data_IF_792485723744
#
_entry.id   IF_792485723744
#
_cell.length_a   1.000
_cell.length_b   1.000
_cell.length_c   1.000
_cell.angle_alpha   90.00
_cell.angle_beta   90.00
_cell.angle_gamma   90.00
#
_symmetry.space_group_name_H-M   'P 1'
#
loop_
_entity.id
_entity.type
_entity.pdbx_description
1 polymer ?
#
# COMPACT_ATOMS: atom_id res chain seq x y z
N UNK A 1 7.19 60.66 -42.15
CA UNK A 1 6.71 59.79 -41.09
C UNK A 1 6.83 58.33 -41.26
N UNK A 2 7.11 57.86 -40.20
CA UNK A 2 8.36 56.17 -39.87
C UNK A 2 7.04 55.38 -40.25
N UNK A 3 7.72 54.02 -40.57
CA UNK A 3 9.18 53.48 -40.66
C UNK A 3 9.19 52.23 -41.47
N UNK A 4 10.15 51.54 -42.34
CA UNK A 4 10.72 50.46 -42.52
C UNK A 4 12.23 50.93 -42.58
N UNK A 5 13.10 49.32 -42.86
CA UNK A 5 13.41 48.48 -43.02
C UNK A 5 14.01 47.48 -42.17
N UNK A 6 14.25 46.14 -42.70
CA UNK A 6 14.94 45.04 -42.61
C UNK A 6 16.27 45.37 -42.20
N UNK A 7 17.03 44.16 -41.70
CA UNK A 7 18.51 43.58 -41.91
C UNK A 7 19.14 44.01 -42.10
N UNK A 8 20.78 43.63 -41.59
CA UNK A 8 21.83 44.26 -41.85
C UNK A 8 22.76 42.99 -40.81
N UNK A 9 23.88 42.46 -41.55
CA UNK A 9 25.07 41.28 -41.20
C UNK A 9 26.45 42.07 -41.56
N UNK A 10 27.11 42.09 -40.99
CA UNK A 10 28.62 41.52 -41.76
C UNK A 10 29.24 40.22 -41.07
N UNK A 11 29.45 39.38 -42.22
CA UNK A 11 31.10 39.56 -42.82
C UNK A 11 32.04 39.72 -41.46
N UNK A 12 33.16 38.24 -41.34
CA UNK A 12 34.24 38.44 -42.70
C UNK A 12 34.69 36.76 -42.25
N UNK A 13 34.74 36.24 -43.49
CA UNK A 13 36.04 35.14 -43.92
C UNK A 13 35.96 33.64 -43.29
N UNK A 14 36.32 32.80 -43.84
CA UNK A 14 36.65 31.76 -43.95
C UNK A 14 37.57 31.10 -44.79
N UNK A 15 38.36 30.23 -44.22
CA UNK A 15 39.99 29.82 -45.17
C UNK A 15 40.30 27.98 -44.50
N UNK A 16 39.69 26.97 -44.37
CA UNK A 16 40.30 26.21 -45.44
C UNK A 16 41.65 25.71 -45.34
N UNK A 17 42.27 24.50 -45.11
CA UNK A 17 42.62 23.13 -45.67
C UNK A 17 43.10 22.56 -44.30
N UNK A 18 43.01 21.03 -44.04
CA UNK A 18 42.79 19.96 -45.06
C UNK A 18 44.58 19.79 -45.57
N UNK A 19 44.67 18.50 -45.54
CA UNK A 19 44.45 16.58 -44.91
C UNK A 19 45.80 16.51 -43.41
N UNK A 20 45.92 15.44 -43.06
CA UNK A 20 46.16 14.20 -43.88
C UNK A 20 45.62 12.86 -42.37
N UNK A 21 45.66 11.55 -42.87
CA UNK A 21 45.48 10.58 -41.73
C UNK A 21 46.59 9.50 -42.58
N UNK A 22 47.38 8.97 -41.85
CA UNK A 22 47.26 7.14 -41.20
C UNK A 22 47.55 6.97 -39.93
N UNK A 23 46.92 5.86 -39.08
CA UNK A 23 47.59 5.03 -38.48
C UNK A 23 48.64 3.74 -38.46
N UNK A 24 49.79 3.46 -37.73
CA UNK A 24 48.95 2.23 -37.61
C UNK A 24 49.62 1.86 -36.07
N UNK A 25 49.22 0.49 -35.35
CA UNK A 25 49.16 0.40 -33.79
C UNK A 25 50.69 0.06 -33.46
N UNK A 26 50.14 -0.82 -32.45
CA UNK A 26 51.22 -0.83 -31.21
C UNK A 26 52.10 -1.73 -30.65
N UNK A 27 52.84 -2.47 -29.76
CA UNK A 27 52.40 -2.58 -28.16
C UNK A 27 53.49 -1.97 -26.76
N UNK A 28 52.87 -1.88 -25.93
CA UNK A 28 53.45 -2.75 -24.65
C UNK A 28 52.74 -2.70 -23.53
N UNK A 29 52.92 -3.88 -22.96
CA UNK A 29 52.33 -4.28 -21.57
C UNK A 29 53.01 -2.64 -20.30
N UNK A 30 51.80 -3.05 -19.17
CA UNK A 30 52.58 -3.32 -17.78
C UNK A 30 50.84 -3.64 -16.70
N UNK A 31 51.17 -5.01 -16.51
CA UNK A 31 50.48 -5.74 -15.04
C UNK A 31 49.33 -4.87 -14.63
N UNK A 32 48.42 -6.09 -14.38
CA UNK A 32 47.28 -6.04 -13.41
C UNK A 32 48.11 -6.98 -12.43
N UNK A 33 48.47 -7.17 -11.27
CA UNK A 33 48.24 -7.80 -9.78
C UNK A 33 46.99 -7.98 -9.32
N UNK A 34 46.76 -9.71 -9.38
CA UNK A 34 45.65 -10.24 -9.07
C UNK A 34 46.06 -11.52 -7.96
N UNK A 35 45.55 -10.96 -6.70
CA UNK A 35 45.72 -11.79 -5.75
C UNK A 35 44.84 -13.44 -5.87
N UNK A 36 45.18 -14.19 -6.01
CA UNK A 36 44.41 -15.46 -6.38
C UNK A 36 44.59 -16.24 -4.48
N UNK A 37 43.43 -16.75 -4.58
CA UNK A 37 43.39 -17.76 -3.69
C UNK A 37 42.11 -18.98 -4.43
N UNK A 38 42.48 -20.15 -4.38
CA UNK A 38 41.82 -20.90 -5.36
C UNK A 38 41.66 -22.27 -4.47
N UNK A 39 40.51 -23.17 -4.47
CA UNK A 39 39.75 -24.49 -3.91
C UNK A 39 38.21 -24.57 -3.93
N UNK A 40 37.90 -25.06 -5.25
CA UNK A 40 38.19 -25.62 -6.09
C UNK A 40 38.05 -27.76 -6.38
N UNK A 41 37.27 -27.88 -5.96
CA UNK A 41 36.11 -29.05 -6.44
C UNK A 41 35.04 -29.66 -6.04
N UNK A 42 34.22 -29.86 -7.26
CA UNK A 42 34.25 -30.31 -8.79
C UNK A 42 34.21 -31.18 -9.21
N UNK A 43 32.91 -31.76 -10.13
CA UNK A 43 32.59 -32.53 -10.78
C UNK A 43 31.41 -32.09 -11.86
N UNK A 44 31.39 -32.52 -13.09
CA UNK A 44 30.76 -32.05 -13.97
C UNK A 44 29.96 -32.91 -14.71
N UNK A 45 28.89 -32.20 -15.48
CA UNK A 45 27.89 -32.22 -16.21
C UNK A 45 27.75 -33.62 -17.01
N UNK A 46 26.55 -34.21 -17.99
CA UNK A 46 26.43 -34.11 -19.31
C UNK A 46 25.15 -33.57 -19.54
N UNK A 47 24.67 -33.53 -21.50
CA UNK A 47 24.08 -32.90 -21.88
C UNK A 47 22.92 -33.85 -22.97
N UNK A 48 22.18 -33.57 -23.32
CA UNK A 48 20.67 -32.61 -22.64
C UNK A 48 19.45 -33.01 -22.62
N UNK A 49 18.49 -32.68 -23.35
CA UNK A 49 17.20 -32.45 -23.46
C UNK A 49 15.58 -33.03 -23.28
N UNK A 50 14.84 -32.25 -22.20
CA UNK A 50 13.03 -32.71 -22.07
C UNK A 50 12.61 -31.31 -20.98
N UNK A 51 11.80 -30.77 -21.90
CA UNK A 51 11.02 -29.77 -20.96
C UNK A 51 9.79 -30.26 -20.35
N UNK A 52 10.17 -29.61 -19.37
CA UNK A 52 8.37 -29.62 -18.08
C UNK A 52 8.13 -28.42 -18.00
N UNK A 53 6.48 -27.83 -18.28
CA UNK A 53 6.04 -26.51 -17.68
C UNK A 53 6.40 -26.66 -16.00
N UNK A 54 6.92 -25.73 -15.24
CA UNK A 54 7.23 -25.89 -13.96
C UNK A 54 6.75 -24.42 -13.17
N UNK A 55 5.24 -24.78 -12.64
CA UNK A 55 4.89 -23.90 -11.89
C UNK A 55 5.43 -23.75 -10.73
N UNK A 56 6.36 -22.46 -9.86
CA UNK A 56 6.53 -22.51 -8.54
C UNK A 56 5.72 -23.14 -7.24
N UNK A 57 6.14 -24.20 -6.53
CA UNK A 57 5.04 -24.45 -5.64
C UNK A 57 5.29 -24.05 -4.19
N UNK A 58 4.54 -22.62 -3.72
CA UNK A 58 4.74 -22.06 -2.80
C UNK A 58 3.19 -21.76 -2.23
N UNK A 59 2.05 -22.62 -1.98
CA UNK A 59 0.72 -21.93 -1.04
C UNK A 59 0.76 -23.02 -0.10
N UNK A 60 0.29 -22.81 1.12
CA UNK A 60 -0.54 -23.27 2.12
C UNK A 60 0.68 -24.21 2.84
N UNK A 61 -0.02 -23.93 4.39
CA UNK A 61 0.50 -24.14 5.85
C UNK A 61 1.59 -23.96 6.36
N UNK A 62 1.47 -23.52 7.85
CA UNK A 62 2.26 -22.73 8.55
C UNK A 62 3.19 -24.36 9.47
N UNK A 63 4.29 -23.95 9.97
CA UNK A 63 4.82 -24.85 10.24
C UNK A 63 4.38 -25.72 11.62
N UNK A 64 3.60 -26.37 12.17
CA UNK A 64 3.83 -26.68 13.33
C UNK A 64 5.12 -27.73 14.10
N UNK A 65 5.65 -26.79 15.09
CA UNK A 65 6.55 -27.52 16.05
C UNK A 65 5.90 -27.15 17.58
N UNK A 66 6.28 -28.31 18.34
CA UNK A 66 5.72 -28.76 19.53
C UNK A 66 6.53 -27.95 20.80
N UNK A 67 5.31 -26.90 21.39
CA UNK A 67 5.52 -26.70 22.87
C UNK A 67 6.09 -27.56 23.93
N UNK A 68 7.19 -28.00 24.07
CA UNK A 68 7.60 -28.42 25.67
C UNK A 68 7.74 -27.07 26.72
N UNK A 69 6.81 -27.32 27.76
CA UNK A 69 6.55 -26.47 28.87
C UNK A 69 7.93 -26.53 29.93
N UNK A 70 8.11 -25.60 29.95
CA UNK A 70 8.81 -25.75 31.20
C UNK A 70 8.35 -24.00 32.29
N UNK A 71 7.48 -24.54 33.11
CA UNK A 71 6.94 -23.51 34.08
C UNK A 71 7.99 -23.24 35.15
N UNK A 72 8.49 -21.91 35.09
CA UNK A 72 9.12 -21.26 36.11
C UNK A 72 8.36 -20.31 36.77
N UNK A 73 7.64 -20.75 38.23
CA UNK A 73 7.33 -20.08 38.71
C UNK A 73 7.96 -19.23 39.67
N UNK A 74 7.87 -18.10 39.89
CA UNK A 74 8.33 -17.12 40.90
C UNK A 74 7.29 -16.71 41.80
N UNK A 75 7.86 -17.10 43.18
CA UNK A 75 6.51 -16.00 44.25
C UNK A 75 7.10 -14.86 44.16
N UNK A 76 6.05 -13.81 43.86
CA UNK A 76 6.12 -12.17 44.97
C UNK A 76 5.76 -12.28 46.38
N UNK A 77 6.51 -11.50 47.09
CA UNK A 77 6.39 -11.07 48.21
C UNK A 77 5.03 -10.68 48.53
N UNK A 78 4.37 -10.06 49.81
CA UNK A 78 3.41 -9.59 50.03
C UNK A 78 3.62 -8.24 50.54
N UNK A 79 2.84 -7.35 50.80
CA UNK A 79 2.95 -6.10 50.88
C UNK A 79 2.72 -5.67 52.16
N UNK A 80 3.82 -4.70 52.81
CA UNK A 80 3.51 -4.13 54.32
C UNK A 80 2.99 -2.95 54.14
N UNK A 81 1.85 -2.70 55.32
CA UNK A 81 1.20 -1.31 55.72
C UNK A 81 1.64 -0.06 56.15
N UNK A 82 1.09 1.02 55.91
CA UNK A 82 1.11 1.95 56.67
C UNK A 82 1.68 3.55 56.20
N UNK A 83 1.37 4.36 56.83
CA UNK A 83 1.49 6.10 55.87
C UNK A 83 0.55 6.78 55.11
N UNK A 84 -0.18 7.71 55.40
CA UNK A 84 -1.46 8.16 55.16
C UNK A 84 -1.18 9.67 54.00
N UNK A 85 -2.87 9.53 53.60
CA UNK A 85 -3.13 10.24 52.24
C UNK A 85 -3.17 11.63 52.38
N UNK A 86 -2.54 12.58 51.86
CA UNK A 86 -3.02 13.94 51.50
C UNK A 86 -4.23 14.46 51.11
N UNK A 87 -5.07 15.95 51.87
CA UNK A 87 -6.17 16.00 51.89
C UNK A 87 -7.23 16.00 50.26
N UNK A 88 -8.49 15.96 50.55
CA UNK A 88 -9.17 15.85 49.27
C UNK A 88 -10.12 17.73 49.10
N UNK A 89 -9.51 17.78 47.71
CA UNK A 89 -9.91 19.10 47.26
C UNK A 89 -11.01 18.97 46.46
N UNK A 90 -12.09 19.69 46.47
CA UNK A 90 -13.67 19.83 45.53
C UNK A 90 -14.35 21.24 45.91
N UNK A 91 -15.27 21.25 45.15
CA UNK A 91 -14.41 22.55 43.94
C UNK A 91 -15.63 23.37 44.54
N UNK A 92 -14.16 25.00 43.88
CA UNK A 92 -14.75 26.20 44.03
C UNK A 92 -15.84 26.53 42.73
N UNK A 93 -17.04 26.96 42.79
CA UNK A 93 -18.36 27.24 42.16
C UNK A 93 -17.82 28.36 41.57
N UNK A 94 -17.80 28.52 39.93
CA UNK A 94 -18.09 29.48 39.03
C UNK A 94 -19.14 29.44 38.08
N UNK A 95 -20.12 29.85 38.27
CA UNK A 95 -21.12 29.49 36.81
C UNK A 95 -20.80 30.50 35.32
N UNK A 96 -20.32 29.71 34.57
CA UNK A 96 -20.73 30.14 33.35
C UNK A 96 -21.36 28.73 32.57
N UNK A 97 -22.92 28.81 31.50
CA UNK A 97 -23.67 28.34 31.36
C UNK A 97 -23.00 27.89 29.73
N UNK A 98 -22.16 26.32 29.90
CA UNK A 98 -22.52 25.79 28.71
C UNK A 98 -23.92 24.56 28.73
N UNK A 99 -24.26 24.91 27.77
CA UNK A 99 -25.49 23.72 27.63
C UNK A 99 -24.45 21.97 27.70
N UNK A 100 -25.84 20.92 27.90
CA UNK A 100 -25.32 19.77 28.27
C UNK A 100 -24.82 19.24 27.02
N UNK A 101 -23.12 19.83 26.74
CA UNK A 101 -23.04 18.78 25.67
C UNK A 101 -23.58 16.98 26.01
N UNK A 102 -24.21 16.40 24.66
CA UNK A 102 -24.23 15.13 24.33
C UNK A 102 -23.06 14.05 24.66
N UNK A 103 -22.86 13.71 25.85
CA UNK A 103 -22.10 12.30 26.71
C UNK A 103 -23.00 11.52 25.92
N UNK A 104 -22.93 10.88 24.83
CA UNK A 104 -23.42 10.25 24.08
C UNK A 104 -22.17 8.67 23.75
N UNK A 105 -22.82 7.88 24.27
CA UNK A 105 -21.63 6.82 24.05
C UNK A 105 -21.42 6.61 22.88
N UNK A 106 -20.53 6.27 22.78
CA UNK A 106 -19.35 6.01 21.28
C UNK A 106 -20.95 5.02 20.70
N UNK A 107 -21.56 5.62 19.70
CA UNK A 107 -22.37 4.43 19.05
C UNK A 107 -21.59 3.15 18.63
N UNK A 108 -21.69 2.33 19.07
CA UNK A 108 -20.92 0.94 19.06
C UNK A 108 -21.26 0.31 17.77
N UNK A 109 -19.68 0.17 16.97
CA UNK A 109 -19.64 -0.28 15.08
C UNK A 109 -20.54 -1.25 15.06
N UNK A 110 -21.58 -0.75 14.64
CA UNK A 110 -22.79 -1.86 14.18
C UNK A 110 -22.55 -1.98 12.92
N UNK A 111 -22.16 -3.40 11.85
CA UNK A 111 -22.27 -3.91 10.79
C UNK A 111 -23.63 -3.78 10.39
N UNK A 112 -24.14 -2.07 9.30
CA UNK A 112 -25.41 -1.58 9.27
C UNK A 112 -25.78 -2.29 7.41
N UNK A 113 -24.76 -2.80 6.83
CA UNK A 113 -25.08 -3.32 5.80
C UNK A 113 -24.30 -4.47 4.68
N UNK A 114 -24.08 -5.39 4.55
CA UNK A 114 -23.60 -6.51 3.87
C UNK A 114 -23.81 -6.63 2.59
N UNK A 115 -23.13 -6.89 1.82
CA UNK A 115 -23.18 -6.92 0.31
C UNK A 115 -22.07 -8.08 -0.12
N UNK A 116 -22.58 -8.78 -1.02
CA UNK A 116 -21.57 -9.81 -1.25
C UNK A 116 -21.27 -9.78 -2.85
N UNK A 117 -20.21 -9.23 -3.83
CA UNK A 117 -19.94 -8.84 -5.07
C UNK A 117 -19.13 -10.33 -5.61
N UNK A 118 -19.58 -11.04 -5.98
CA UNK A 118 -19.63 -12.10 -7.10
C UNK A 118 -19.75 -12.28 -8.50
N UNK A 119 -18.93 -12.92 -9.04
CA UNK A 119 -18.12 -12.84 -10.36
C UNK A 119 -16.81 -13.08 -10.79
N UNK A 120 -15.75 -12.77 -9.99
CA UNK A 120 -14.50 -13.14 -10.10
C UNK A 120 -14.05 -14.56 -10.01
N UNK A 121 -13.05 -14.63 -11.34
CA UNK A 121 -12.96 -16.11 -11.72
C UNK A 121 -11.63 -16.42 -10.72
N UNK A 122 -11.15 -16.10 -10.07
CA UNK A 122 -10.09 -16.16 -9.22
C UNK A 122 -10.35 -15.56 -7.81
N UNK A 123 -9.37 -15.41 -6.67
CA UNK A 123 -9.32 -14.49 -5.65
C UNK A 123 -9.02 -13.72 -5.38
N UNK A 124 -9.25 -12.71 -4.40
CA UNK A 124 -9.22 -10.99 -5.11
C UNK A 124 -8.54 -10.53 -4.09
N UNK A 125 -7.10 -10.32 -4.88
CA UNK A 125 -5.96 -9.47 -3.71
C UNK A 125 -6.41 -8.65 -3.22
N UNK A 126 -6.89 -7.79 -3.90
CA UNK A 126 -7.17 -6.26 -4.07
C UNK A 126 -7.68 -5.38 -3.90
N UNK A 127 -8.74 -4.64 -3.13
CA UNK A 127 -10.03 -3.69 -3.80
C UNK A 127 -9.89 -2.05 -3.41
N UNK A 128 -10.32 -0.76 -3.48
CA UNK A 128 -10.77 0.04 -3.53
C UNK A 128 -11.94 0.76 -3.84
N UNK A 129 -12.67 1.94 -2.89
CA UNK A 129 -13.67 2.36 -3.37
C UNK A 129 -13.00 3.52 -4.23
N UNK A 130 -14.23 4.20 -5.01
CA UNK A 130 -14.02 5.71 -5.77
C UNK A 130 -13.88 7.02 -4.65
N UNK A 131 -13.26 7.90 -4.85
CA UNK A 131 -13.42 9.21 -3.60
C UNK A 131 -14.85 9.61 -3.17
N UNK A 132 -15.74 9.44 -4.18
CA UNK A 132 -16.77 9.68 -3.47
C UNK A 132 -18.35 8.88 -3.02
N UNK A 133 -17.15 7.08 -3.12
CA UNK A 133 -17.85 5.71 -2.46
C UNK A 133 -18.96 4.99 -2.92
N UNK A 134 -19.48 5.75 -4.19
CA UNK A 134 -20.07 4.93 -5.39
C UNK A 134 -19.83 3.62 -6.05
N UNK A 135 -18.56 3.77 -6.63
CA UNK A 135 -17.86 2.74 -6.89
C UNK A 135 -16.64 1.75 -5.81
N UNK A 136 -16.75 0.32 -6.36
CA UNK A 136 -16.12 -0.70 -5.56
C UNK A 136 -15.19 -0.81 -6.95
N UNK A 137 -14.08 -0.59 -6.64
CA UNK A 137 -12.71 -1.44 -8.01
C UNK A 137 -12.27 -3.06 -6.89
N UNK A 138 -12.19 -3.96 -7.79
CA UNK A 138 -11.23 -5.12 -7.17
C UNK A 138 -10.64 -5.93 -8.36
N UNK A 139 -9.33 -6.30 -7.96
CA UNK A 139 -8.05 -6.61 -8.49
C UNK A 139 -8.60 -8.14 -8.39
N UNK A 140 -8.64 -9.29 -9.36
CA UNK A 140 -8.17 -10.71 -9.09
C UNK A 140 -7.16 -11.52 -9.40
N UNK A 141 -7.23 -12.29 -8.89
CA UNK A 141 -5.88 -13.62 -9.94
C UNK A 141 -5.90 -14.05 -11.14
N UNK A 142 -7.61 -13.90 -11.62
CA UNK A 142 -8.20 -14.24 -12.74
C UNK A 142 -7.01 -13.02 -14.20
N UNK A 143 -6.52 -11.92 -13.71
CA UNK A 143 -5.54 -11.24 -14.22
C UNK A 143 -6.58 -10.12 -14.88
N UNK A 144 -8.01 -9.96 -14.28
CA UNK A 144 -8.97 -8.65 -14.66
C UNK A 144 -9.18 -8.12 -13.19
N UNK A 145 -9.86 -6.79 -13.72
CA UNK A 145 -10.47 -5.76 -12.46
C UNK A 145 -11.75 -5.63 -12.95
N UNK A 146 -12.26 -5.68 -11.80
CA UNK A 146 -14.10 -5.46 -11.76
C UNK A 146 -13.98 -4.18 -11.17
N UNK A 147 -15.24 -3.85 -11.71
CA UNK A 147 -15.90 -2.22 -10.81
C UNK A 147 -17.20 -2.35 -10.77
N UNK A 148 -17.43 -1.98 -9.87
CA UNK A 148 -19.03 -2.59 -8.93
C UNK A 148 -19.91 -0.75 -8.64
N UNK A 149 -21.05 -1.01 -8.62
CA UNK A 149 -21.97 -0.13 -7.75
C UNK A 149 -22.09 -0.70 -6.34
N UNK A 150 -21.15 0.52 -5.47
CA UNK A 150 -21.57 -0.13 -4.30
C UNK A 150 -23.00 0.03 -4.19
N UNK A 151 -23.90 1.03 -4.47
CA UNK A 151 -25.23 1.10 -3.56
C UNK A 151 -26.00 -0.36 -3.80
N UNK A 152 -26.02 -0.64 -5.46
CA UNK A 152 -27.17 -1.69 -6.23
C UNK A 152 -26.06 -2.89 -5.58
N UNK A 153 -24.87 -3.83 -5.71
CA UNK A 153 -23.87 -4.20 -5.59
C UNK A 153 -23.87 -5.08 -7.49
N UNK A 154 -24.35 -3.75 -8.03
CA UNK A 154 -24.00 -5.01 -9.69
C UNK A 154 -22.71 -4.46 -10.38
N UNK A 155 -22.35 -5.35 -10.81
CA UNK A 155 -21.19 -5.21 -11.74
C UNK A 155 -21.38 -3.96 -12.85
N UNK A 156 -20.60 -2.97 -12.66
CA UNK A 156 -20.58 -2.42 -14.48
C UNK A 156 -19.58 -2.67 -15.12
N UNK A 157 -18.73 -3.16 -14.96
CA UNK A 157 -17.66 -3.47 -15.86
C UNK A 157 -16.30 -4.46 -15.45
N UNK A 158 -16.22 -5.52 -16.58
CA UNK A 158 -15.03 -6.56 -15.96
C UNK A 158 -13.65 -6.20 -17.34
N UNK A 159 -12.93 -5.46 -16.37
CA UNK A 159 -11.50 -5.17 -17.54
C UNK A 159 -10.23 -6.26 -17.77
N UNK A 160 -10.41 -6.90 -18.58
CA UNK A 160 -9.10 -7.66 -18.72
C UNK A 160 -7.73 -7.40 -19.39
N UNK A 161 -6.99 -7.87 -19.74
CA UNK A 161 -5.54 -7.36 -19.86
C UNK A 161 -4.68 -7.54 -19.93
N UNK A 162 -4.02 -7.67 -18.17
CA UNK A 162 -2.98 -8.32 -17.45
C UNK A 162 -3.12 -9.64 -18.13
N UNK A 163 -1.86 -10.41 -17.93
CA UNK A 163 -1.48 -11.86 -18.78
C UNK A 163 -1.22 -12.70 -17.12
N UNK A 164 -1.04 -12.06 -15.45
CA UNK A 164 -1.12 -12.62 -14.81
C UNK A 164 -1.75 -11.89 -13.68
N UNK A 165 -1.77 -12.37 -12.11
CA UNK A 165 -2.68 -12.03 -10.81
C UNK A 165 -2.64 -10.44 -11.46
N UNK A 166 -3.80 -9.77 -10.68
CA UNK A 166 -3.81 -7.86 -10.26
C UNK A 166 -3.87 -8.36 -8.44
N UNK A 167 -2.74 -8.05 -8.69
CA UNK A 167 -2.29 -7.87 -7.03
C UNK A 167 -2.30 -6.80 -6.48
N UNK A 168 -2.74 -5.00 -6.90
CA UNK A 168 -3.10 -4.19 -6.58
C UNK A 168 -4.02 -3.37 -7.47
N UNK A 169 -5.00 -2.95 -6.66
CA UNK A 169 -5.86 -1.70 -7.70
C UNK A 169 -6.41 -0.47 -6.51
N UNK A 170 -6.43 0.56 -7.41
CA UNK A 170 -6.45 2.13 -6.91
C UNK A 170 -7.18 3.29 -7.82
N UNK A 171 -8.12 3.87 -7.88
CA UNK A 171 -8.97 5.22 -8.30
C UNK A 171 -7.63 6.60 -7.93
N UNK A 172 -7.54 7.29 -8.85
CA UNK A 172 -7.28 8.59 -8.54
C UNK A 172 -7.83 9.80 -7.88
N UNK A 173 -7.53 10.22 -7.03
CA UNK A 173 -7.96 11.45 -6.15
C UNK A 173 -9.12 12.17 -6.68
N UNK A 174 -9.11 12.38 -8.13
CA UNK A 174 -10.01 13.06 -9.18
C UNK A 174 -11.38 11.90 -9.42
N UNK A 175 -10.78 10.76 -9.14
CA UNK A 175 -11.92 9.42 -9.39
C UNK A 175 -12.36 9.51 -10.84
N UNK A 176 -11.59 10.19 -11.99
CA UNK A 176 -11.51 10.27 -13.27
C UNK A 176 -10.93 8.76 -13.96
N UNK A 177 -9.60 8.44 -13.00
CA UNK A 177 -9.02 7.01 -13.58
C UNK A 177 -9.12 5.92 -12.71
N UNK A 178 -8.30 4.79 -12.89
CA UNK A 178 -7.66 3.97 -11.99
C UNK A 178 -6.05 3.05 -12.55
N UNK A 179 -5.74 2.83 -11.35
CA UNK A 179 -4.40 2.01 -11.71
C UNK A 179 -4.77 0.47 -11.14
N UNK A 180 -3.86 -0.65 -11.81
CA UNK A 180 -3.58 -1.51 -11.88
C UNK A 180 -2.20 -2.24 -11.55
N UNK A 181 -1.98 -2.78 -10.72
CA UNK A 181 -0.58 -3.90 -10.56
C UNK A 181 -0.84 -5.07 -10.66
N UNK A 182 0.14 -5.70 -11.18
CA UNK A 182 -0.18 -7.13 -11.73
C UNK A 182 1.87 -8.09 -11.63
N UNK A 183 1.06 -9.43 -11.61
CA UNK A 183 2.47 -10.49 -11.15
C UNK A 183 2.78 -10.35 -12.57
N UNK A 184 2.10 -9.66 -14.08
CA UNK A 184 2.94 -9.86 -15.49
C UNK A 184 4.09 -8.27 -15.27
N UNK A 185 4.36 -7.62 -14.20
CA UNK A 185 5.35 -6.74 -14.33
C UNK A 185 4.86 -5.21 -14.74
N UNK A 186 3.82 -5.22 -15.09
CA UNK A 186 3.03 -3.81 -15.62
C UNK A 186 2.40 -3.33 -14.66
N UNK A 187 2.15 -2.14 -15.14
CA UNK A 187 0.85 -1.05 -14.53
C UNK A 187 0.29 -0.70 -15.58
N UNK A 188 -1.59 -0.93 -15.79
CA UNK A 188 -1.91 -0.46 -16.40
C UNK A 188 -3.00 0.77 -16.34
N UNK A 189 -2.86 1.97 -16.49
CA UNK A 189 -3.76 2.63 -16.33
C UNK A 189 -5.19 3.01 -17.23
N UNK A 190 -6.27 2.79 -16.17
CA UNK A 190 -7.66 3.21 -17.02
C UNK A 190 -8.63 4.40 -16.86
N UNK A 191 -9.51 4.76 -17.82
CA UNK A 191 -10.71 5.48 -17.94
C UNK A 191 -11.81 4.63 -16.85
N UNK A 192 -12.06 5.72 -16.71
CA UNK A 192 -13.59 4.65 -15.39
C UNK A 192 -14.50 5.44 -15.95
N UNK A 193 -14.68 6.16 -16.78
CA UNK A 193 -16.31 6.53 -17.60
C UNK A 193 -16.39 5.64 -18.86
N UNK A 194 -15.22 5.93 -19.60
CA UNK A 194 -15.04 4.89 -21.14
C UNK A 194 -14.98 3.38 -20.77
N UNK A 195 -14.43 2.50 -19.58
CA UNK A 195 -13.83 1.41 -18.54
C UNK A 195 -12.96 1.04 -19.62
N UNK A 196 -11.67 1.62 -20.31
CA UNK A 196 -10.52 1.12 -20.83
C UNK A 196 -9.48 1.16 -20.29
N UNK A 197 -8.35 0.69 -20.98
CA UNK A 197 -7.60 0.95 -20.52
C UNK A 197 -6.19 1.90 -21.39
N UNK A 198 -6.19 3.17 -21.00
CA UNK A 198 -5.72 4.23 -21.56
C UNK A 198 -4.25 3.95 -21.68
N UNK A 199 -3.56 3.11 -21.11
CA UNK A 199 -1.65 3.06 -21.41
C UNK A 199 -1.45 1.63 -20.07
N UNK A 200 -0.06 0.95 -20.93
CA UNK A 200 0.54 0.30 -19.88
C UNK A 200 1.36 0.62 -19.62
N UNK A 201 2.04 0.71 -18.83
CA UNK A 201 3.66 1.32 -17.88
C UNK A 201 4.38 -0.10 -17.76
N UNK A 202 5.26 0.05 -18.49
CA UNK A 202 6.67 -1.15 -18.40
C UNK A 202 7.27 -0.70 -17.97
N UNK A 203 8.14 -1.64 -17.23
CA UNK A 203 9.33 -0.98 -16.68
C UNK A 203 10.01 -2.19 -15.33
N UNK A 204 9.35 -2.46 -14.58
CA UNK A 204 9.38 -3.46 -13.70
C UNK A 204 9.65 -4.66 -13.97
N UNK A 205 11.08 -5.09 -13.40
CA UNK A 205 11.12 -6.44 -13.53
C UNK A 205 10.73 -7.94 -13.13
N UNK A 206 9.80 -7.80 -11.87
CA UNK A 206 8.72 -8.65 -11.46
C UNK A 206 7.58 -8.27 -11.47
N UNK A 207 6.51 -8.84 -10.34
CA UNK A 207 5.48 -8.20 -9.80
C UNK A 207 5.33 -7.50 -9.33
N UNK A 208 4.46 -6.62 -9.74
CA UNK A 208 4.20 -5.53 -8.92
C UNK A 208 3.18 -5.29 -7.92
N UNK A 209 3.72 -4.44 -6.43
CA UNK A 209 2.50 -4.92 -5.60
C UNK A 209 1.71 -4.05 -4.76
N UNK A 210 2.23 -2.28 -5.74
CA UNK A 210 1.35 -1.36 -5.08
C UNK A 210 1.43 0.24 -6.00
N UNK A 211 0.41 0.45 -5.93
CA UNK A 211 -0.22 1.73 -6.51
C UNK A 211 -0.33 2.65 -5.98
N UNK A 212 -0.39 4.34 -6.18
CA UNK A 212 -0.46 5.25 -5.47
C UNK A 212 -0.87 6.19 -6.77
N UNK A 213 -1.60 7.57 -6.36
CA UNK A 213 -1.32 8.72 -7.08
C UNK A 213 -1.46 9.56 -6.07
N UNK A 214 -0.19 10.54 -6.78
CA UNK A 214 -0.42 11.94 -6.40
C UNK A 214 -1.82 12.73 -6.00
N UNK A 215 -1.66 13.78 -4.96
CA UNK A 215 -3.13 14.15 -4.69
C UNK A 215 -3.78 15.06 -5.79
N UNK A 216 -2.89 15.78 -7.12
CA UNK A 216 -2.99 16.63 -8.19
C UNK A 216 -3.44 15.24 -9.30
N UNK A 217 -3.41 13.97 -8.74
CA UNK A 217 -3.76 13.09 -9.88
C UNK A 217 -2.56 12.90 -11.46
N UNK A 218 -1.88 13.92 -11.21
CA UNK A 218 -0.99 13.60 -12.81
C UNK A 218 0.47 13.00 -12.28
N UNK A 219 0.83 12.45 -11.38
CA UNK A 219 1.56 11.49 -11.12
C UNK A 219 1.36 9.91 -10.31
N UNK A 220 1.85 8.82 -11.04
CA UNK A 220 1.45 7.57 -10.33
C UNK A 220 2.98 6.89 -9.76
N UNK A 221 2.78 6.55 -8.61
CA UNK A 221 4.08 5.73 -7.98
C UNK A 221 3.33 4.21 -8.03
N UNK A 222 4.79 3.41 -8.03
CA UNK A 222 4.40 1.87 -8.44
C UNK A 222 5.27 1.37 -7.94
N UNK A 223 5.71 0.33 -7.29
CA UNK A 223 6.62 -0.70 -6.35
C UNK A 223 6.29 -2.08 -6.44
N UNK A 224 7.32 -3.08 -6.18
CA UNK A 224 6.81 -4.56 -6.25
C UNK A 224 8.05 -5.26 -5.79
N UNK A 225 8.47 -6.92 -6.50
CA UNK A 225 9.22 -7.62 -6.21
C UNK A 225 11.13 -7.00 -6.73
N UNK A 226 10.54 -6.53 -7.39
CA UNK A 226 12.25 -6.03 -7.64
C UNK A 226 12.71 -5.06 -7.04
N UNK A 227 12.20 -4.89 -6.13
CA UNK A 227 12.76 -4.00 -4.81
C UNK A 227 12.80 -2.45 -5.68
N UNK A 228 12.24 -1.72 -6.77
CA UNK A 228 12.20 -0.67 -7.12
C UNK A 228 11.09 -0.02 -6.87
N UNK A 229 11.03 1.62 -6.72
CA UNK A 229 9.89 2.51 -7.04
C UNK A 229 10.08 3.17 -8.12
N UNK A 230 9.17 2.64 -9.14
CA UNK A 230 9.17 3.75 -10.11
C UNK A 230 8.02 5.28 -10.34
N UNK A 231 8.09 6.33 -10.69
CA UNK A 231 7.31 7.17 -11.02
C UNK A 231 7.09 7.60 -12.09
N UNK A 232 5.63 7.98 -12.25
CA UNK A 232 4.98 7.65 -13.63
C UNK A 232 4.71 9.18 -13.99
N UNK A 233 4.26 9.85 -14.98
CA UNK A 233 3.52 10.74 -15.64
C UNK A 233 2.48 9.72 -15.96
N UNK A 234 1.23 10.36 -15.51
CA UNK A 234 -0.04 10.22 -16.00
C UNK A 234 -0.52 10.30 -16.92
N UNK A 235 -0.34 11.68 -17.89
CA UNK A 235 -0.47 11.35 -19.08
C UNK A 235 0.06 11.08 -20.23
N UNK A 236 1.57 11.19 -20.15
CA UNK A 236 2.08 10.60 -20.90
C UNK A 236 2.81 8.61 -20.98
N UNK A 237 2.57 8.28 -20.04
CA UNK A 237 2.66 7.24 -19.31
C UNK A 237 4.08 7.03 -19.07
N UNK A 238 4.92 7.80 -19.48
CA UNK A 238 6.44 8.01 -19.40
C UNK A 238 6.83 7.89 -17.52
N UNK A 239 7.97 7.19 -17.83
CA UNK A 239 8.75 7.20 -16.27
C UNK A 239 9.29 8.37 -15.47
N UNK A 240 8.95 9.13 -15.20
CA UNK A 240 10.18 10.31 -14.33
C UNK A 240 11.12 10.39 -13.76
N UNK A 241 10.52 9.00 -12.65
CA UNK A 241 12.31 8.74 -11.83
C UNK A 241 11.89 7.28 -11.05
N UNK A 242 13.43 6.85 -10.82
CA UNK A 242 13.44 5.43 -10.78
C UNK A 242 14.12 5.67 -9.40
N UNK A 243 12.98 5.20 -8.06
CA UNK A 243 13.39 5.95 -6.68
C UNK A 243 14.38 4.15 -6.32
N UNK A 244 15.74 4.35 -5.82
CA UNK A 244 15.93 3.01 -5.49
C UNK A 244 16.90 2.85 -4.31
N UNK A 245 16.60 2.24 -3.22
CA UNK A 245 17.03 1.95 -1.64
C UNK A 245 16.48 0.98 -1.18
N UNK A 246 15.66 0.72 -1.20
CA UNK A 246 15.12 -0.46 -0.33
C UNK A 246 15.75 -2.01 -1.14
N UNK A 247 15.92 -2.55 0.33
CA UNK A 247 16.21 -3.80 0.18
C UNK A 247 16.20 -5.34 -0.23
N UNK A 248 14.49 -5.21 -0.20
CA UNK A 248 13.75 -6.08 -0.82
C UNK A 248 12.55 -5.51 -1.05
N UNK A 249 11.00 -6.29 -1.40
CA UNK A 249 9.98 -6.02 -2.51
C UNK A 249 9.77 -4.73 -0.91
N UNK A 250 9.34 -3.87 -2.26
CA UNK A 250 7.90 -2.72 -1.87
C UNK A 250 6.58 -3.22 -1.86
N UNK A 251 5.70 -2.92 -0.96
CA UNK A 251 4.55 -4.04 -0.98
C UNK A 251 3.54 -2.59 -0.57
N UNK A 252 3.91 -1.26 -0.15
CA UNK A 252 2.45 -0.12 -0.08
C UNK A 252 3.76 1.30 -0.52
N UNK A 253 2.86 2.05 -0.94
CA UNK A 253 3.21 3.24 -1.01
C UNK A 253 1.79 4.21 -1.35
N UNK A 254 1.98 5.30 -0.91
CA UNK A 254 1.02 6.83 -0.54
C UNK A 254 1.93 7.77 -0.57
N UNK A 255 1.22 9.27 -1.56
CA UNK A 255 1.74 10.36 -1.37
C UNK A 255 1.07 11.04 -0.04
N UNK A 256 2.08 11.72 0.35
CA UNK A 256 2.01 12.96 1.13
C UNK A 256 1.00 13.99 0.72
N UNK A 257 -0.41 14.30 1.71
CA UNK A 257 -1.43 15.69 0.91
C UNK A 257 -0.77 16.82 1.05
N UNK A 258 0.36 16.99 1.73
CA UNK A 258 0.96 17.93 2.68
C UNK A 258 1.99 18.29 2.05
N UNK A 259 3.06 17.74 1.57
CA UNK A 259 4.12 17.99 1.43
C UNK A 259 4.34 17.19 -0.42
N UNK A 260 5.43 17.30 -0.87
CA UNK A 260 5.81 16.52 -2.49
C UNK A 260 6.65 15.76 -1.73
N UNK A 261 5.88 14.61 -1.27
CA UNK A 261 6.67 13.32 -0.75
C UNK A 261 6.09 12.34 -1.04
N UNK A 262 6.88 11.34 -1.42
CA UNK A 262 5.99 9.72 -1.14
C UNK A 262 6.75 8.92 0.39
N UNK A 263 5.57 7.80 0.84
CA UNK A 263 6.06 6.86 1.75
C UNK A 263 5.81 5.52 0.86
N UNK A 264 7.35 4.98 0.71
CA UNK A 264 7.23 3.51 0.56
C UNK A 264 7.77 2.68 1.76
N UNK A 265 6.68 1.19 1.77
CA UNK A 265 6.64 0.41 2.90
C UNK A 265 7.33 -0.94 2.36
N UNK A 266 8.06 -1.62 3.32
CA UNK A 266 9.10 -2.77 1.91
C UNK A 266 9.14 -4.08 3.27
N UNK A 267 9.11 -5.13 2.66
CA UNK A 267 9.69 -6.61 2.98
C UNK A 267 10.73 -6.25 4.19
N UNK A 268 11.80 -5.29 3.55
CA UNK A 268 13.24 -4.89 4.50
C UNK A 268 12.73 -4.16 5.87
N UNK A 269 11.61 -3.47 6.33
CA UNK A 269 11.40 -3.94 7.61
C UNK A 269 11.11 -1.89 7.76
N UNK A 270 11.57 -1.52 6.88
CA UNK A 270 11.97 -0.01 6.65
C UNK A 270 10.94 1.30 5.87
N UNK A 271 10.59 1.73 6.62
CA UNK A 271 9.87 2.43 5.64
C UNK A 271 10.65 3.85 5.58
N UNK A 272 10.51 4.07 3.75
CA UNK A 272 11.39 5.46 3.03
C UNK A 272 10.17 6.31 2.83
N UNK A 273 10.56 8.26 3.29
CA UNK A 273 10.45 8.84 2.45
C UNK A 273 11.31 9.59 1.53
N UNK A 274 10.88 9.53 0.19
CA UNK A 274 11.05 9.85 -0.62
C UNK A 274 10.70 11.39 -1.17
N UNK A 275 11.74 12.32 -1.36
CA UNK A 275 11.71 14.47 -1.16
C UNK A 275 11.15 14.05 -2.78
N UNK A 276 10.15 14.78 -3.46
CA UNK A 276 9.40 14.43 -4.61
C UNK A 276 10.05 15.92 -5.63
N UNK A 277 10.46 16.97 -4.86
CA UNK A 277 10.87 18.26 -5.56
C UNK A 277 11.98 17.86 -6.43
N UNK A 278 11.59 19.25 -7.46
CA UNK A 278 12.87 19.33 -8.83
C UNK A 278 14.09 19.41 -7.74
N UNK A 279 15.07 19.02 -8.90
CA UNK A 279 16.29 18.98 -8.58
C UNK A 279 16.98 17.79 -7.41
N UNK A 280 16.17 17.42 -6.55
CA UNK A 280 16.27 15.94 -5.43
C UNK A 280 16.91 14.77 -6.20
N UNK A 281 18.15 14.31 -5.46
CA UNK A 281 18.47 13.23 -6.16
C UNK A 281 17.58 11.99 -5.70
N UNK A 282 17.09 10.56 -6.83
CA UNK A 282 16.49 9.83 -6.68
C UNK A 282 16.82 8.80 -5.75
N UNK A 283 18.12 8.58 -5.14
CA UNK A 283 18.71 8.11 -3.90
C UNK A 283 18.52 9.02 -2.81
N UNK A 284 17.81 10.14 -2.76
CA UNK A 284 17.69 10.69 -1.47
C UNK A 284 16.28 10.77 -0.59
N UNK A 285 16.37 9.99 0.43
CA UNK A 285 15.26 9.32 1.38
C UNK A 285 15.55 9.73 2.68
N UNK A 286 14.35 9.82 3.48
CA UNK A 286 14.64 9.58 4.69
C UNK A 286 14.17 7.99 5.46
N UNK A 287 14.64 7.18 6.29
CA UNK A 287 14.56 5.80 6.73
C UNK A 287 13.75 6.27 7.87
N UNK A 288 12.33 5.75 8.02
CA UNK A 288 11.62 5.19 9.52
C UNK A 288 11.61 3.97 10.40
N UNK A 289 12.35 3.97 11.17
CA UNK A 289 12.64 2.48 11.57
C UNK A 289 11.92 2.33 12.74
N UNK A 290 11.90 1.18 13.54
CA UNK A 290 11.01 0.76 14.30
C UNK A 290 10.25 0.10 14.45
N UNK A 291 9.81 -0.78 13.17
CA UNK A 291 9.44 -1.95 12.81
C UNK A 291 9.72 -3.14 12.95
N UNK A 292 9.66 -4.20 13.40
CA UNK A 292 10.61 -5.25 13.87
C UNK A 292 10.10 -6.66 12.72
N UNK A 293 9.35 -5.99 11.65
CA UNK A 293 8.97 -6.86 10.60
C UNK A 293 8.35 -6.14 9.41
N UNK A 294 8.27 -7.23 7.89
CA UNK A 294 8.07 -6.54 7.17
C UNK A 294 6.19 -5.55 7.14
N UNK A 295 6.93 -4.21 6.28
CA UNK A 295 5.96 -2.95 6.12
C UNK A 295 4.77 -3.75 4.84
N UNK A 296 3.78 -3.92 5.20
CA UNK A 296 2.46 -4.39 4.39
C UNK A 296 1.42 -3.35 3.90
N UNK A 297 1.51 -2.54 5.06
CA UNK A 297 0.33 -1.51 4.11
C UNK A 297 1.00 0.53 4.96
N UNK A 298 0.42 1.06 4.38
CA UNK A 298 0.62 2.64 4.48
C UNK A 298 -0.21 3.22 4.06
N UNK A 299 -0.71 4.60 4.69
CA UNK A 299 -1.97 5.77 4.39
C UNK A 299 -1.34 6.81 5.05
N UNK A 300 -1.76 8.04 4.55
CA UNK A 300 -1.21 9.46 5.08
C UNK A 300 -2.94 9.32 5.39
N UNK A 301 -2.42 10.71 6.48
CA UNK A 301 -3.62 11.13 7.00
C UNK A 301 -3.43 13.07 6.61
N UNK A 302 -4.80 13.37 6.54
CA UNK A 302 -4.94 14.80 5.64
C UNK A 302 -4.00 16.17 6.16
N UNK A 303 -3.49 15.64 7.25
CA UNK A 303 -2.87 16.55 7.66
C UNK A 303 -1.21 16.16 7.74
N UNK A 304 -0.78 14.97 7.19
CA UNK A 304 0.38 14.25 6.58
C UNK A 304 0.77 13.29 7.74
N UNK A 305 0.27 12.94 8.88
CA UNK A 305 0.35 12.11 9.64
C UNK A 305 0.90 11.01 8.75
N UNK A 306 1.81 9.54 9.44
CA UNK A 306 1.54 8.41 8.52
C UNK A 306 1.49 7.57 8.96
N UNK A 307 0.30 6.82 9.16
CA UNK A 307 0.41 5.04 9.55
C UNK A 307 1.01 3.95 8.59
N UNK A 308 1.83 3.10 9.75
CA UNK A 308 2.17 2.07 9.39
C UNK A 308 1.90 0.71 9.69
N UNK A 309 1.42 -0.24 9.17
CA UNK A 309 0.96 -1.53 9.55
C UNK A 309 2.32 -2.68 8.92
N UNK A 310 2.39 -3.78 9.93
CA UNK A 310 3.24 -4.37 9.50
C UNK A 310 3.07 -5.78 10.15
N UNK A 311 3.37 -6.69 9.50
CA UNK A 311 3.91 -8.26 9.98
C UNK A 311 4.19 -8.32 11.82
N UNK A 312 5.03 -7.63 12.28
CA UNK A 312 4.98 -7.61 14.00
C UNK A 312 3.39 -7.25 14.43
N UNK A 313 2.40 -7.50 14.23
CA UNK A 313 0.98 -7.34 14.55
C UNK A 313 1.07 -5.77 15.52
N UNK A 314 2.00 -4.73 14.85
CA UNK A 314 1.45 -3.77 15.29
C UNK A 314 1.31 -2.85 14.36
N UNK A 315 0.72 -1.45 14.51
CA UNK A 315 0.88 -0.18 14.10
C UNK A 315 1.54 0.57 14.22
N UNK A 316 2.74 1.90 13.48
CA UNK A 316 2.77 3.20 13.98
C UNK A 316 2.26 4.16 13.08
N UNK A 317 2.22 5.04 14.10
CA UNK A 317 1.78 6.34 13.52
C UNK A 317 3.08 7.35 14.00
N UNK A 318 3.12 7.81 12.90
CA UNK A 318 4.59 8.67 13.12
C UNK A 318 4.43 9.96 11.98
N UNK A 319 5.08 11.10 12.67
CA UNK A 319 5.13 12.53 12.36
C UNK A 319 6.60 12.10 11.50
N UNK A 320 6.21 12.31 9.66
CA UNK A 320 7.67 12.31 8.92
C UNK A 320 8.59 13.08 8.47
N UNK A 321 7.93 14.56 8.96
CA UNK A 321 9.01 15.80 9.12
C UNK A 321 9.78 15.81 10.24
N UNK A 322 9.26 15.35 11.52
CA UNK A 322 10.42 14.58 13.05
C UNK A 322 11.06 13.61 12.66
N UNK A 323 10.60 12.41 11.39
CA UNK A 323 10.71 11.07 11.44
C UNK A 323 10.37 10.37 12.82
N UNK A 324 9.60 11.23 13.89
CA UNK A 324 9.52 10.37 15.29
C UNK A 324 8.21 9.92 15.12
N UNK A 325 8.34 8.81 15.82
CA UNK A 325 7.26 7.43 16.20
C UNK A 325 6.22 8.44 17.19
N UNK A 326 5.15 8.68 17.01
CA UNK A 326 4.03 9.36 18.09
C UNK A 326 3.59 7.98 18.37
N UNK A 327 2.96 7.57 18.11
CA UNK A 327 2.05 6.43 18.89
C UNK A 327 2.51 4.92 18.21
N UNK A 328 2.46 4.03 19.01
CA UNK A 328 2.72 2.59 18.85
C UNK A 328 1.43 1.70 18.90
N UNK A 329 0.36 1.57 18.28
CA UNK A 329 -0.62 1.05 18.37
C UNK A 329 -0.46 -0.84 18.33
N UNK A 330 -0.84 -1.14 19.53
CA UNK A 330 -0.72 -3.05 19.81
C UNK A 330 -2.04 -3.50 20.30
N UNK A 331 -2.18 -4.78 20.11
CA UNK A 331 -3.34 -5.34 20.15
C UNK A 331 -4.03 -6.18 18.61
N UNK A 332 -3.29 -6.21 17.50
CA UNK A 332 -3.50 -7.63 16.70
C UNK A 332 -3.09 -8.85 16.91
N UNK A 333 -3.70 -9.79 16.52
CA UNK A 333 -3.24 -11.12 17.00
C UNK A 333 -2.54 -11.46 15.89
N UNK A 334 -2.99 -11.03 14.53
CA UNK A 334 -2.26 -11.37 13.34
C UNK A 334 -1.30 -10.63 12.91
N UNK A 335 -0.84 -10.27 11.76
CA UNK A 335 -0.24 -9.23 10.74
C UNK A 335 -1.36 -8.23 9.80
N UNK A 336 -0.99 -6.78 9.89
CA UNK A 336 -1.62 -5.82 9.76
C UNK A 336 -2.27 -6.00 8.15
N UNK A 337 -2.97 -5.94 7.58
CA UNK A 337 -2.83 -6.08 5.72
C UNK A 337 -3.63 -4.56 5.25
N UNK A 338 -4.68 -3.70 6.03
CA UNK A 338 -4.97 -2.95 5.58
C UNK A 338 -5.21 -1.76 6.80
N UNK A 339 -4.83 -0.52 6.83
CA UNK A 339 -5.24 0.69 7.47
C UNK A 339 -5.61 1.71 6.55
N UNK A 340 -6.57 2.69 7.27
CA UNK A 340 -7.87 3.72 6.85
C UNK A 340 -7.37 4.75 8.23
N UNK A 341 -7.26 6.25 8.34
CA UNK A 341 -7.67 6.90 8.95
C UNK A 341 -9.34 7.64 8.68
N UNK A 342 -9.50 7.78 9.10
CA UNK A 342 -10.95 8.71 9.44
C UNK A 342 -11.24 10.11 8.92
N UNK A 343 -11.73 10.93 7.89
CA UNK A 343 -11.87 12.24 7.74
C UNK A 343 -11.28 13.13 8.47
N UNK A 344 -11.76 13.02 9.73
CA UNK A 344 -11.24 14.02 10.95
C UNK A 344 -10.06 13.58 11.62
N UNK A 345 -9.81 12.41 11.39
CA UNK A 345 -8.09 12.33 11.94
C UNK A 345 -8.30 11.96 13.41
N UNK A 346 -9.51 11.63 13.91
CA UNK A 346 -9.53 11.26 15.32
C UNK A 346 -9.26 9.77 15.28
N UNK A 347 -9.51 8.86 14.42
CA UNK A 347 -9.59 7.54 14.42
C UNK A 347 -9.06 6.67 13.37
N UNK A 348 -8.24 5.80 13.55
CA UNK A 348 -7.53 4.72 12.47
C UNK A 348 -8.58 3.54 12.34
N UNK A 349 -9.01 2.88 11.10
CA UNK A 349 -9.99 1.75 11.20
C UNK A 349 -8.25 0.45 10.26
N UNK A 350 -8.10 -0.14 11.22
CA UNK A 350 -7.45 -1.56 10.92
C UNK A 350 -7.80 -2.92 10.67
N UNK A 351 -7.27 -3.55 10.09
CA UNK A 351 -7.66 -4.81 9.05
C UNK A 351 -6.21 -5.87 8.85
N UNK A 352 -6.51 -6.97 9.10
CA UNK A 352 -5.61 -8.23 8.81
C UNK A 352 -6.26 -9.02 8.54
N UNK A 353 -5.44 -10.42 8.42
CA UNK A 353 -5.91 -11.80 8.61
C UNK A 353 -6.79 -12.38 9.51
N UNK A 354 -6.74 -11.96 10.79
CA UNK A 354 -7.65 -12.04 11.70
C UNK A 354 -9.01 -11.63 10.97
N UNK A 355 -9.84 -12.49 11.68
CA UNK A 355 -11.45 -12.07 11.66
C UNK A 355 -12.11 -10.67 12.51
N UNK A 356 -11.35 -9.90 12.54
CA UNK A 356 -11.31 -8.49 13.06
C UNK A 356 -10.69 -7.94 12.57
N UNK A 357 -11.70 -6.31 12.70
CA UNK A 357 -11.44 -5.11 12.36
C UNK A 357 -11.28 -4.64 13.50
N UNK A 358 -10.16 -3.55 13.87
CA UNK A 358 -10.50 -2.85 15.20
C UNK A 358 -10.56 -1.21 14.45
N UNK A 359 -10.83 -0.54 15.51
CA UNK A 359 -10.47 0.69 15.47
C UNK A 359 -10.38 1.56 16.60
N UNK A 360 -9.11 2.66 16.00
CA UNK A 360 -8.38 3.17 17.14
C UNK A 360 -8.38 4.64 17.91
N UNK A 361 -8.32 4.57 18.66
CA UNK A 361 -7.88 6.25 18.95
C UNK A 361 -6.67 6.93 18.22
N UNK A 362 -6.42 7.77 17.69
CA UNK A 362 -5.01 8.71 17.25
C UNK A 362 -4.56 9.43 17.96
N UNK A 363 -4.43 9.92 19.10
CA UNK A 363 -4.19 10.91 20.10
C UNK A 363 -3.88 9.96 21.36
N UNK A 364 -4.84 8.75 22.21
CA UNK A 364 -4.35 8.09 23.06
C UNK A 364 -3.97 6.49 22.73
N UNK A 365 -3.96 5.97 21.64
CA UNK A 365 -3.54 4.98 20.84
C UNK A 365 -4.59 3.57 21.20
N UNK A 366 -5.59 4.04 22.27
CA UNK A 366 -6.66 3.26 22.50
C UNK A 366 -6.99 2.60 21.54
N UNK A 367 -7.22 1.02 21.93
CA UNK A 367 -8.29 0.20 20.68
C UNK A 367 -9.74 0.45 21.45
N UNK A 368 -10.30 1.36 20.56
CA UNK A 368 -11.94 2.04 21.10
C UNK A 368 -13.00 0.69 21.02
N UNK A 369 -13.17 -0.02 19.26
CA UNK A 369 -13.64 -0.77 19.13
C UNK A 369 -13.12 -2.20 18.68
N UNK A 370 -13.61 -3.53 18.33
CA UNK A 370 -13.15 -5.11 17.56
C UNK A 370 -14.55 -5.48 17.29
N UNK A 371 -14.69 -5.06 15.73
CA UNK A 371 -15.84 -5.87 15.17
C UNK A 371 -14.87 -7.03 14.82
N UNK A 372 -15.95 -8.33 15.24
CA UNK A 372 -15.76 -9.80 15.80
C UNK A 372 -16.24 -10.65 14.28
N UNK A 373 -15.83 -11.43 13.31
CA UNK A 373 -16.47 -12.56 12.48
C UNK A 373 -17.31 -12.34 11.43
N UNK A 374 -17.34 -11.25 11.06
CA UNK A 374 -17.93 -10.97 9.99
C UNK A 374 -17.03 -11.31 8.24
N UNK A 375 -15.89 -11.29 8.22
CA UNK A 375 -15.36 -11.53 7.04
C UNK A 375 -14.02 -12.58 7.77
N UNK A 376 -13.39 -13.56 6.92
CA UNK A 376 -12.53 -14.63 7.29
C UNK A 376 -11.08 -13.66 6.71
N UNK A 377 -10.60 -13.22 5.79
CA UNK A 377 -9.78 -12.12 5.84
C UNK A 377 -10.28 -10.55 5.27
N UNK A 378 -9.96 -9.43 6.01
CA UNK A 378 -10.58 -8.28 5.34
C UNK A 378 -9.12 -7.56 4.47
N UNK A 379 -9.86 -7.57 3.48
CA UNK A 379 -8.48 -6.86 2.26
C UNK A 379 -8.56 -5.33 2.11
N UNK A 380 -8.97 -4.72 2.29
CA UNK A 380 -9.02 -3.60 2.31
C UNK A 380 -10.22 -2.76 3.37
N UNK A 381 -9.93 -1.89 4.04
CA UNK A 381 -11.13 -0.92 5.23
C UNK A 381 -10.57 0.66 4.72
N UNK A 382 -11.98 1.40 4.51
CA UNK A 382 -11.62 2.88 3.97
C UNK A 382 -12.64 3.37 4.68
N UNK A 383 -12.59 4.47 5.39
CA UNK A 383 -13.75 5.49 5.70
C UNK A 383 -13.81 6.12 4.64
N UNK A 384 -15.94 6.42 4.64
CA UNK A 384 -16.22 7.03 3.86
C UNK A 384 -16.23 8.87 4.29
N UNK A 385 -16.61 9.81 3.66
CA UNK A 385 -16.42 11.29 3.95
C UNK A 385 -17.63 11.50 4.97
N UNK A 386 -18.51 10.39 5.60
CA UNK A 386 -19.60 10.79 6.59
C UNK A 386 -18.82 9.90 7.89
N UNK A 387 -17.93 9.34 7.58
CA UNK A 387 -17.69 8.63 9.17
C UNK A 387 -18.19 7.26 9.00
N UNK A 388 -18.48 6.87 8.13
CA UNK A 388 -18.85 5.00 8.11
C UNK A 388 -17.59 4.53 7.83
N UNK A 389 -17.10 3.17 8.23
CA UNK A 389 -16.05 2.23 7.97
C UNK A 389 -16.71 1.64 6.32
N UNK A 390 -16.58 1.50 5.77
CA UNK A 390 -16.61 0.66 4.39
C UNK A 390 -15.32 -0.79 4.90
N UNK A 391 -15.29 -2.05 5.01
CA UNK A 391 -14.63 -2.88 4.74
C UNK A 391 -14.85 -3.84 3.78
N UNK A 392 -13.95 -4.27 2.46
CA UNK A 392 -13.74 -5.46 2.00
C UNK A 392 -13.08 -6.61 2.26
N UNK A 393 -13.70 -7.93 2.21
CA UNK A 393 -13.29 -9.16 2.09
C UNK A 393 -13.25 -10.46 1.96
N UNK A 394 -12.90 -11.29 1.83
CA UNK A 394 -13.33 -12.87 1.79
C UNK A 394 -14.26 -13.05 2.98
N UNK A 395 -15.62 -13.47 2.29
CA UNK A 395 -16.47 -13.66 3.40
C UNK A 395 -16.65 -15.54 3.93
N UNK A 396 -16.73 -15.76 4.95
CA UNK A 396 -16.84 -17.06 5.03
C UNK A 396 -17.56 -17.68 4.24
N UNK A 397 -17.09 -18.73 3.52
CA UNK A 397 -18.31 -19.93 2.58
C UNK A 397 -19.62 -20.28 3.24
N UNK A 398 -19.57 -20.63 4.67
CA UNK A 398 -21.07 -20.85 5.18
C UNK A 398 -21.86 -20.07 4.96
N UNK A 399 -21.64 -18.84 5.23
CA UNK A 399 -22.93 -18.00 5.08
C UNK A 399 -23.18 -17.50 3.86
N UNK A 400 -22.52 -17.84 2.61
CA UNK A 400 -22.88 -17.64 1.31
C UNK A 400 -23.94 -19.23 1.14
N UNK A 401 -23.98 -20.03 2.05
CA UNK A 401 -25.13 -21.22 1.74
C UNK A 401 -26.32 -20.45 2.69
N UNK A 402 -26.35 -19.46 3.68
CA UNK A 402 -27.27 -18.88 4.34
C UNK A 402 -27.86 -18.27 3.68
N UNK A 403 -27.74 -17.16 2.92
CA UNK A 403 -28.19 -16.31 2.37
C UNK A 403 -28.65 -16.81 0.81
N UNK A 404 -28.33 -18.17 0.21
CA UNK A 404 -28.98 -18.39 -0.64
C UNK A 404 -30.65 -19.33 -0.46
N UNK A 405 -30.30 -20.01 0.70
CA UNK A 405 -31.53 -21.31 1.14
C UNK A 405 -32.76 -20.08 1.59
N UNK A 406 -32.15 -18.47 2.00
CA UNK A 406 -33.51 -17.62 2.63
C UNK A 406 -33.95 -17.09 0.89
N UNK A 407 -33.94 -17.63 0.06
CA UNK A 407 -34.89 -17.43 -1.23
C UNK A 407 -35.82 -18.79 -1.72
N UNK A 408 -37.14 -18.60 -1.03
CA UNK A 408 -37.74 -19.44 -2.06
C UNK A 408 -38.18 -20.96 -0.79
N UNK A 409 -38.90 -21.71 -0.23
CA UNK A 409 -39.91 -22.10 -0.92
C UNK A 409 -40.99 -20.76 -1.24
N UNK A 410 -42.07 -20.45 -2.20
CA UNK A 410 -42.68 -20.93 -3.18
C UNK A 410 -43.95 -21.27 -2.30
N UNK A 411 -45.04 -20.38 -3.08
CA UNK A 411 -46.44 -20.42 -2.38
C UNK A 411 -47.06 -21.95 -2.94
N UNK A 412 -47.85 -22.53 -2.17
CA UNK A 412 -49.04 -23.68 -2.76
C UNK A 412 -50.30 -22.51 -3.25
N UNK A 413 -50.41 -22.79 -4.36
CA UNK A 413 -51.70 -22.54 -4.68
C UNK A 413 -53.04 -23.19 -3.84
N UNK A 414 -53.92 -22.99 -3.34
CA UNK A 414 -55.79 -23.29 -3.20
C UNK A 414 -56.16 -22.38 -3.06
#
# INVERSE_FOLDING_TARGET
>A
MPCCPRESCPRVEAQRLAREVPSPSPPVSRLLRLHLLRAASGLALPVSPRGFAGTPPWLYAPPRLPWRRLVHSFPFPPPSPGVPRPPRWEPARSGRGRAPMNSGVPATLAVRRVKFFGRHSGEVNSSAFSPDGQMLLTGSEDGCVYGWETRSGQLLWRLGGHTGPVKFCRFSPDGHLFASASCDCTVRLWDVARAKCLQVLKGHQRSVETVSFSPDSRQLASGGWDKRVMLWEVQSGQMLRLLVGHRDSVQSSDFSPTVNCLATGSWDATIRIWDLRTGTPAVSHQALEGHSGNISCLCYSASGLLASGSWDKTIHIWKPTTSSLLIQLKGHVTWVKSIAFSPDELWLASAGYSRMVKVWDCNTGKCLETLKGVLDVAHTCAFTPDGKILVSGAADQTRRRISRTTKSPSDPQT
#
